data_IF_417527248721
#
_entry.id   IF_417527248721
#
_cell.length_a   1.000
_cell.length_b   1.000
_cell.length_c   1.000
_cell.angle_alpha   90.00
_cell.angle_beta   90.00
_cell.angle_gamma   90.00
#
_symmetry.space_group_name_H-M   'P 1'
#
loop_
_entity.id
_entity.type
_entity.pdbx_description
1 polymer ?
#
# COMPACT_ATOMS: atom_id res chain seq x y z
N UNK A 1 8.26 -27.92 -19.44
CA UNK A 1 7.23 -28.36 -18.19
C UNK A 1 6.03 -26.98 -18.35
N UNK A 2 5.43 -27.09 -19.05
CA UNK A 2 3.79 -26.01 -18.77
C UNK A 2 3.07 -26.93 -18.17
N UNK A 3 3.06 -27.35 -17.02
CA UNK A 3 2.47 -28.42 -15.94
C UNK A 3 2.27 -27.45 -14.91
N UNK A 4 1.20 -26.63 -14.59
CA UNK A 4 0.79 -26.47 -13.48
C UNK A 4 0.17 -25.26 -12.84
N UNK A 5 0.29 -23.96 -14.30
CA UNK A 5 -0.42 -22.95 -14.52
C UNK A 5 -2.24 -23.39 -13.74
N UNK A 6 -2.67 -23.20 -12.57
CA UNK A 6 -3.98 -23.68 -12.70
C UNK A 6 -5.25 -22.03 -13.18
N UNK A 7 -5.60 -22.92 -14.15
CA UNK A 7 -6.49 -21.40 -14.79
C UNK A 7 -7.39 -20.97 -13.57
N UNK A 8 -7.15 -19.92 -13.45
CA UNK A 8 -8.27 -18.85 -12.47
C UNK A 8 -9.30 -18.94 -13.38
N UNK A 9 -10.12 -18.71 -12.24
CA UNK A 9 -11.74 -18.58 -12.85
C UNK A 9 -11.64 -16.99 -13.22
N UNK A 10 -13.01 -16.51 -13.86
CA UNK A 10 -13.32 -15.53 -14.43
C UNK A 10 -13.73 -14.66 -12.81
N UNK A 11 -14.20 -15.38 -11.63
CA UNK A 11 -14.34 -14.67 -10.13
C UNK A 11 -13.24 -14.11 -10.27
N UNK A 12 -11.76 -14.76 -9.76
CA UNK A 12 -11.01 -14.59 -9.14
C UNK A 12 -10.04 -13.86 -9.73
N UNK A 13 -10.35 -13.81 -11.36
CA UNK A 13 -9.79 -12.93 -11.91
C UNK A 13 -10.20 -11.40 -11.66
N UNK A 14 -11.58 -11.38 -11.34
CA UNK A 14 -12.26 -9.32 -11.04
C UNK A 14 -11.71 -9.47 -9.57
N UNK A 15 -11.53 -10.35 -8.39
CA UNK A 15 -10.91 -10.39 -7.33
C UNK A 15 -9.31 -9.64 -7.46
N UNK A 16 -8.67 -10.19 -8.39
CA UNK A 16 -7.24 -10.07 -9.00
C UNK A 16 -7.19 -8.26 -9.48
N UNK A 17 -8.89 -7.99 -9.73
CA UNK A 17 -8.38 -6.73 -10.29
C UNK A 17 -9.10 -5.78 -9.80
N UNK A 18 -10.10 -6.02 -8.71
CA UNK A 18 -10.13 -5.47 -7.54
C UNK A 18 -9.08 -4.57 -6.78
N UNK A 19 -8.10 -6.50 -6.36
CA UNK A 19 -6.83 -5.51 -5.81
C UNK A 19 -6.01 -5.14 -6.39
N UNK A 20 -6.05 -5.16 -7.72
CA UNK A 20 -4.86 -4.19 -8.25
C UNK A 20 -5.69 -2.30 -8.24
N UNK A 21 -7.17 -2.25 -8.32
CA UNK A 21 -7.34 -1.48 -8.04
C UNK A 21 -7.37 -0.48 -7.05
N UNK A 22 -7.42 -1.08 -5.46
CA UNK A 22 -7.19 -0.94 -4.24
C UNK A 22 -5.59 -1.05 -4.47
N UNK A 23 -5.10 -1.07 -4.45
CA UNK A 23 -3.46 -0.82 -4.22
C UNK A 23 -3.17 0.90 -5.32
N UNK A 24 -3.78 0.85 -6.46
CA UNK A 24 -3.64 2.04 -6.78
C UNK A 24 -4.50 3.09 -6.37
N UNK A 25 -5.03 3.04 -5.03
CA UNK A 25 -6.20 3.82 -4.40
C UNK A 25 -7.56 3.95 -4.94
N UNK A 26 -7.83 3.38 -6.50
CA UNK A 26 -8.90 3.11 -7.28
C UNK A 26 -10.06 2.53 -6.47
N UNK A 27 -10.76 3.26 -5.67
CA UNK A 27 -11.69 2.63 -4.68
C UNK A 27 -13.21 2.50 -5.71
N UNK A 28 -13.24 3.40 -6.50
CA UNK A 28 -14.67 3.87 -7.41
C UNK A 28 -14.39 2.56 -8.53
N UNK A 29 -13.27 2.00 -9.31
CA UNK A 29 -13.32 0.78 -10.02
C UNK A 29 -13.26 -0.29 -9.59
N UNK A 30 -12.49 -0.38 -7.68
CA UNK A 30 -12.89 -1.29 -6.78
C UNK A 30 -14.01 -2.01 -6.76
N UNK A 31 -14.67 -0.83 -6.24
CA UNK A 31 -16.08 -0.62 -6.19
C UNK A 31 -17.28 -1.10 -7.19
N UNK A 32 -16.71 -0.90 -8.28
CA UNK A 32 -17.61 -1.09 -9.71
C UNK A 32 -17.38 -3.00 -9.59
N UNK A 33 -16.15 -3.13 -9.88
CA UNK A 33 -15.57 -4.69 -9.99
C UNK A 33 -16.74 -5.51 -8.80
N UNK A 34 -16.57 -5.15 -7.15
CA UNK A 34 -16.98 -6.00 -6.44
C UNK A 34 -18.77 -5.68 -6.53
N UNK A 35 -19.28 -4.77 -7.00
CA UNK A 35 -20.64 -4.98 -7.34
C UNK A 35 -21.51 -5.93 -8.95
N UNK A 36 -20.09 -6.44 -9.46
CA UNK A 36 -20.30 -7.26 -10.11
C UNK A 36 -20.91 -8.46 -10.29
N UNK A 37 -21.04 -9.42 -11.16
CA UNK A 37 -21.35 -11.10 -10.56
C UNK A 37 -20.62 -11.18 -9.72
N UNK A 38 -19.45 -11.04 -9.17
CA UNK A 38 -19.26 -12.09 -8.11
C UNK A 38 -19.62 -11.66 -6.68
N UNK A 39 -20.70 -10.57 -7.00
CA UNK A 39 -21.36 -10.09 -5.67
C UNK A 39 -22.54 -11.25 -5.26
N UNK A 40 -22.54 -12.42 -6.39
CA UNK A 40 -23.92 -13.16 -6.17
C UNK A 40 -23.13 -15.12 -5.96
N UNK A 41 -21.66 -14.91 -6.36
CA UNK A 41 -20.84 -15.88 -6.04
C UNK A 41 -21.21 -17.16 -5.41
N UNK A 42 -21.49 -17.93 -5.55
CA UNK A 42 -21.58 -19.60 -4.87
C UNK A 42 -20.37 -20.23 -4.18
N UNK A 43 -19.41 -19.61 -4.33
CA UNK A 43 -18.19 -19.96 -3.82
C UNK A 43 -17.81 -19.40 -2.37
N UNK A 44 -17.89 -19.97 -1.60
CA UNK A 44 -17.56 -19.04 -0.30
C UNK A 44 -16.57 -18.51 -0.15
N UNK A 45 -15.40 -18.77 -0.54
CA UNK A 45 -13.70 -17.81 -0.66
C UNK A 45 -14.04 -17.03 -1.26
N UNK A 46 -14.54 -16.94 -2.59
CA UNK A 46 -15.08 -15.57 -3.40
C UNK A 46 -16.08 -14.53 -2.66
N UNK A 47 -16.79 -15.27 -2.14
CA UNK A 47 -17.66 -14.47 -1.11
C UNK A 47 -17.10 -13.70 -0.12
N UNK A 48 -15.95 -14.15 0.76
CA UNK A 48 -15.41 -14.11 1.75
C UNK A 48 -14.21 -12.90 1.16
N UNK A 49 -13.39 -13.04 0.31
CA UNK A 49 -12.68 -12.21 -0.63
C UNK A 49 -13.74 -10.93 -0.74
N UNK A 50 -14.36 -10.98 -1.48
CA UNK A 50 -15.52 -10.02 -1.87
C UNK A 50 -16.44 -9.09 -0.46
N UNK A 51 -16.13 -9.76 0.51
CA UNK A 51 -16.77 -9.05 1.72
C UNK A 51 -15.42 -8.01 2.33
N UNK A 52 -14.40 -8.96 2.46
CA UNK A 52 -12.99 -8.08 2.97
C UNK A 52 -12.75 -6.60 1.94
N UNK A 53 -12.66 -7.40 0.69
CA UNK A 53 -12.23 -6.06 -0.42
C UNK A 53 -12.94 -4.96 -0.26
N UNK A 54 -14.59 -5.05 0.11
CA UNK A 54 -15.58 -4.14 0.65
C UNK A 54 -15.16 -3.26 1.34
N UNK A 55 -14.84 -4.00 2.53
CA UNK A 55 -14.36 -2.96 3.67
C UNK A 55 -12.92 -1.87 3.29
N UNK A 56 -11.90 -3.18 2.47
CA UNK A 56 -10.82 -2.44 2.09
C UNK A 56 -11.21 -1.33 1.23
N UNK A 57 -12.20 -1.57 0.34
CA UNK A 57 -12.62 0.11 -0.55
C UNK A 57 -12.68 0.68 -0.07
N UNK A 58 -13.87 0.54 1.22
CA UNK A 58 -14.50 1.63 2.32
C UNK A 58 -13.18 2.50 2.75
N UNK A 59 -12.33 1.58 3.46
CA UNK A 59 -11.11 2.03 4.11
C UNK A 59 -10.82 3.02 3.28
N UNK A 60 -10.58 2.82 1.89
CA UNK A 60 -9.52 3.60 1.31
C UNK A 60 -10.27 5.05 0.59
N UNK A 61 -11.20 4.98 0.97
CA UNK A 61 -12.83 6.35 0.38
C UNK A 61 -12.68 7.49 1.53
N UNK A 62 -12.06 6.60 3.07
CA UNK A 62 -12.16 7.87 3.93
C UNK A 62 -11.46 8.61 4.00
N UNK A 63 -12.43 9.94 4.51
CA UNK A 63 -11.68 11.63 4.41
C UNK A 63 -11.44 11.68 6.06
N UNK A 64 -11.83 11.06 6.67
CA UNK A 64 -11.69 11.29 8.17
C UNK A 64 -11.45 10.00 9.19
N UNK A 65 -11.01 10.71 10.22
CA UNK A 65 -10.98 9.45 11.00
C UNK A 65 -12.02 9.11 11.59
N UNK A 66 -13.03 9.91 11.84
CA UNK A 66 -14.55 9.00 12.04
C UNK A 66 -14.87 8.67 11.13
N UNK A 67 -14.94 8.50 10.10
CA UNK A 67 -15.27 7.46 9.11
C UNK A 67 -14.64 6.03 9.20
N UNK A 68 -13.58 6.34 9.71
CA UNK A 68 -12.89 4.87 9.78
C UNK A 68 -14.02 3.98 11.11
N UNK A 69 -14.68 4.65 11.63
CA UNK A 69 -15.30 3.48 13.12
C UNK A 69 -16.12 2.28 12.31
N UNK A 70 -16.72 2.56 10.79
CA UNK A 70 -17.99 1.31 10.51
C UNK A 70 -16.89 0.61 10.08
N UNK A 71 -16.18 0.54 9.10
CA UNK A 71 -15.58 -0.18 8.55
C UNK A 71 -14.30 -0.88 9.63
N UNK A 72 -13.80 -0.27 10.09
CA UNK A 72 -13.16 -0.80 11.47
C UNK A 72 -13.97 -1.94 12.39
N UNK A 73 -15.75 -1.36 12.67
CA UNK A 73 -16.36 -2.46 13.03
C UNK A 73 -16.80 -4.04 12.53
N UNK A 74 -16.66 -3.60 11.19
CA UNK A 74 -17.23 -4.29 10.40
C UNK A 74 -16.14 -5.28 10.23
N UNK A 75 -14.25 -5.25 10.17
CA UNK A 75 -13.52 -5.98 10.14
C UNK A 75 -13.58 -6.47 11.47
N UNK A 76 -13.89 -6.27 12.48
CA UNK A 76 -13.60 -6.61 14.11
C UNK A 76 -14.68 -7.60 14.24
N UNK A 77 -16.01 -7.73 13.45
CA UNK A 77 -17.36 -8.37 13.59
C UNK A 77 -16.44 -9.37 12.64
N UNK A 78 -15.77 -9.60 11.31
CA UNK A 78 -15.31 -10.49 10.34
C UNK A 78 -14.23 -11.02 11.12
N UNK A 79 -13.34 -10.84 11.81
CA UNK A 79 -12.33 -11.89 12.29
C UNK A 79 -12.60 -12.96 13.58
N UNK A 80 -14.21 -12.74 13.68
CA UNK A 80 -14.97 -13.59 14.73
C UNK A 80 -15.67 -14.84 13.82
N UNK A 81 -15.80 -14.54 12.83
CA UNK A 81 -17.32 -15.03 11.87
C UNK A 81 -16.24 -16.55 11.31
N UNK A 82 -16.80 -17.54 11.23
CA UNK A 82 -16.59 -18.56 10.88
C UNK A 82 -16.02 -18.68 9.39
N UNK A 83 -16.85 -18.40 8.57
CA UNK A 83 -17.50 -18.17 7.41
C UNK A 83 -15.73 -17.13 6.54
N UNK A 84 -15.21 -16.63 7.36
CA UNK A 84 -14.19 -15.85 7.11
C UNK A 84 -12.79 -16.14 7.74
N UNK A 85 -12.59 -17.31 8.62
CA UNK A 85 -11.21 -17.85 9.04
C UNK A 85 -10.25 -17.76 7.89
N UNK A 86 -9.94 -18.34 6.91
CA UNK A 86 -9.35 -18.31 5.72
C UNK A 86 -8.42 -16.76 5.37
N UNK A 87 -9.46 -15.77 5.78
CA UNK A 87 -8.95 -14.11 5.54
C UNK A 87 -8.17 -14.00 6.87
N UNK A 88 -8.72 -14.20 8.00
CA UNK A 88 -8.70 -13.58 9.32
C UNK A 88 -7.01 -13.41 9.65
N UNK A 89 -5.92 -13.52 9.18
CA UNK A 89 -4.68 -13.16 9.62
C UNK A 89 -4.74 -11.85 9.20
N UNK A 90 -4.95 -11.85 7.29
CA UNK A 90 -5.58 -10.09 6.63
C UNK A 90 -6.18 -9.48 6.94
N UNK A 91 -7.27 -9.69 8.40
CA UNK A 91 -8.22 -8.82 8.44
C UNK A 91 -7.52 -8.42 9.85
N UNK A 92 -7.08 -8.97 10.54
CA UNK A 92 -6.40 -8.49 11.75
C UNK A 92 -4.71 -8.02 11.76
N UNK A 93 -4.46 -8.19 10.86
CA UNK A 93 -2.65 -7.44 10.43
C UNK A 93 -3.87 -5.86 9.51
N UNK A 94 -4.74 -5.92 8.96
CA UNK A 94 -5.50 -4.78 8.53
C UNK A 94 -6.05 -3.50 9.69
N UNK A 95 -6.73 -4.11 10.51
CA UNK A 95 -7.00 -3.85 12.07
C UNK A 95 -5.68 -3.56 13.14
N UNK A 96 -4.62 -4.43 12.81
CA UNK A 96 -3.40 -4.19 13.49
C UNK A 96 -3.02 -2.59 13.42
N UNK A 97 -3.20 -2.72 11.85
CA UNK A 97 -2.16 -1.12 11.22
C UNK A 97 -3.60 0.20 11.72
N UNK A 98 -4.10 -0.40 11.38
CA UNK A 98 -5.61 0.97 11.44
C UNK A 98 -5.80 1.62 12.34
N UNK A 99 -5.42 0.53 13.54
CA UNK A 99 -6.30 0.80 14.64
C UNK A 99 -4.63 1.10 16.07
N UNK A 100 -3.97 0.35 15.25
CA UNK A 100 -2.59 0.86 16.35
C UNK A 100 -2.73 -0.56 17.61
N UNK A 101 -3.67 -1.01 17.86
CA UNK A 101 -4.08 -2.38 19.02
C UNK A 101 -3.37 -3.62 18.86
N UNK A 102 -1.98 -3.59 19.70
CA UNK A 102 -1.27 -4.75 19.82
C UNK A 102 -2.15 -6.13 20.03
N UNK A 103 -3.33 -5.98 20.46
CA UNK A 103 -3.65 -7.61 20.41
C UNK A 103 -4.11 -8.14 19.45
N UNK A 104 -4.61 -7.33 17.98
CA UNK A 104 -4.25 -8.13 16.60
C UNK A 104 -3.25 -8.43 16.49
N UNK A 105 -1.73 -7.80 16.37
CA UNK A 105 -0.35 -8.12 16.07
C UNK A 105 -0.38 -10.01 17.17
N UNK A 106 -0.41 -9.79 18.44
CA UNK A 106 -0.33 -10.97 19.07
C UNK A 106 -1.16 -12.43 19.28
N UNK A 107 -2.39 -11.91 18.56
CA UNK A 107 -3.42 -12.65 17.85
C UNK A 107 -3.09 -13.61 16.49
N UNK A 108 -2.21 -12.68 15.84
CA UNK A 108 -1.66 -12.88 14.51
C UNK A 108 -1.04 -14.03 14.94
N UNK A 109 0.70 -13.47 15.38
CA UNK A 109 1.56 -14.98 16.11
C UNK A 109 1.07 -15.92 16.38
N UNK A 110 0.41 -15.72 17.58
CA UNK A 110 -0.16 -16.82 18.25
C UNK A 110 -1.19 -18.09 17.46
N UNK A 111 -2.40 -17.45 16.57
CA UNK A 111 -2.90 -18.17 16.07
C UNK A 111 -2.49 -18.48 14.72
N UNK A 112 -1.72 -18.02 13.88
CA UNK A 112 -1.08 -18.00 12.69
C UNK A 112 0.35 -18.04 12.60
N UNK A 113 1.15 -18.49 13.35
CA UNK A 113 2.41 -18.38 13.14
C UNK A 113 3.19 -18.63 12.01
N UNK A 114 2.22 -19.58 10.88
CA UNK A 114 3.23 -19.55 9.37
C UNK A 114 2.69 -18.71 8.53
N UNK A 115 1.95 -17.82 8.91
CA UNK A 115 1.07 -16.94 7.72
C UNK A 115 1.83 -15.95 7.58
N UNK A 116 1.73 -15.14 6.44
CA UNK A 116 3.03 -14.38 5.67
C UNK A 116 2.70 -13.21 6.50
N UNK A 117 1.15 -12.96 7.13
CA UNK A 117 1.03 -11.78 8.33
C UNK A 117 1.66 -11.56 9.39
N UNK A 118 2.02 -13.02 10.23
CA UNK A 118 3.03 -13.10 11.23
C UNK A 118 4.85 -13.01 10.79
N UNK A 119 5.11 -12.97 9.96
CA UNK A 119 6.22 -12.74 9.17
C UNK A 119 6.12 -11.39 9.08
N UNK A 120 5.29 -10.65 8.63
CA UNK A 120 5.44 -9.12 8.84
C UNK A 120 5.31 -8.44 9.63
N UNK A 121 4.19 -9.00 10.54
CA UNK A 121 4.22 -8.61 12.23
C UNK A 121 5.58 -8.97 13.30
N UNK A 122 6.22 -9.99 12.94
CA UNK A 122 7.58 -10.21 13.28
C UNK A 122 8.43 -9.46 12.55
N UNK A 123 8.65 -9.05 11.17
CA UNK A 123 9.68 -8.12 10.63
C UNK A 123 10.31 -9.26 10.20
N UNK A 124 10.03 -10.79 9.47
CA UNK A 124 10.49 -11.99 8.86
C UNK A 124 10.35 -11.83 7.62
N UNK A 125 9.19 -10.65 6.92
CA UNK A 125 9.03 -10.63 5.67
C UNK A 125 8.30 -8.86 5.57
N UNK A 126 8.66 -8.68 4.31
CA UNK A 126 7.72 -7.30 3.65
C UNK A 126 6.96 -7.45 3.07
N UNK A 127 5.43 -6.71 2.76
CA UNK A 127 4.54 -6.08 2.07
C UNK A 127 4.97 -5.93 0.83
N UNK A 128 5.00 -6.32 -0.63
CA UNK A 128 5.59 -5.32 -1.70
C UNK A 128 4.40 -6.45 -2.74
N UNK A 129 3.77 -5.16 -3.21
CA UNK A 129 3.74 -3.64 -3.04
C UNK A 129 2.50 -3.38 -1.87
N UNK A 130 3.71 -2.44 -1.46
CA UNK A 130 3.09 -1.42 0.21
C UNK A 130 1.24 -1.45 0.07
N UNK A 131 0.58 -2.15 0.96
CA UNK A 131 -0.79 -2.15 0.38
C UNK A 131 -1.61 -0.45 0.89
N UNK A 132 -2.47 -0.34 -0.37
CA UNK A 132 -2.80 0.75 -0.26
C UNK A 132 -3.54 1.64 1.42
N UNK A 133 -4.02 0.73 2.36
CA UNK A 133 -4.61 0.92 3.83
C UNK A 133 -3.17 1.78 4.60
N UNK A 134 -2.03 1.35 3.92
CA UNK A 134 -0.62 2.23 4.42
C UNK A 134 -0.81 3.96 4.55
N UNK A 135 -1.51 3.93 3.75
CA UNK A 135 -2.05 5.42 3.44
C UNK A 135 -3.60 6.02 4.20
N UNK A 136 -4.05 5.31 4.55
CA UNK A 136 -5.42 5.41 5.45
C UNK A 136 -5.52 5.79 6.72
N UNK A 137 -5.85 7.06 7.40
CA UNK A 137 -5.95 7.36 8.66
C UNK A 137 -6.31 6.75 10.06
N UNK A 138 -5.05 7.03 10.44
CA UNK A 138 -4.85 5.61 11.32
C UNK A 138 -5.58 6.36 13.12
N UNK A 139 -5.84 5.41 13.58
CA UNK A 139 -6.68 5.97 14.98
C UNK A 139 -5.52 5.52 16.08
N UNK A 140 -4.93 5.25 16.25
CA UNK A 140 -3.66 5.12 17.06
C UNK A 140 -2.05 4.79 16.30
N UNK A 141 -1.21 4.87 16.85
CA UNK A 141 0.24 5.01 16.83
C UNK A 141 0.77 3.76 16.97
N UNK A 142 1.34 2.73 15.98
CA UNK A 142 1.08 0.89 16.13
C UNK A 142 2.78 1.25 16.87
N UNK A 143 3.01 0.57 17.93
CA UNK A 143 4.46 0.99 18.54
C UNK A 143 5.53 -0.01 18.34
N UNK A 144 5.44 -0.48 16.99
CA UNK A 144 6.48 -1.08 16.32
C UNK A 144 5.79 -0.84 14.70
N UNK A 145 5.45 0.16 14.21
CA UNK A 145 4.74 -0.17 12.84
C UNK A 145 5.53 -1.17 11.91
N UNK A 146 4.49 -1.75 10.63
CA UNK A 146 5.42 -2.13 9.49
C UNK A 146 6.05 -1.30 8.69
N UNK A 147 5.60 -0.01 8.78
CA UNK A 147 6.34 0.97 8.46
C UNK A 147 7.87 1.50 9.01
N UNK A 148 7.93 0.90 10.14
CA UNK A 148 9.18 0.97 10.96
C UNK A 148 10.26 -0.59 10.66
N UNK A 149 10.04 -1.31 10.00
CA UNK A 149 10.62 -2.61 9.10
C UNK A 149 10.62 -2.54 8.40
N UNK A 150 10.15 -1.40 7.63
CA UNK A 150 10.34 -1.75 6.05
C UNK A 150 11.99 -0.34 6.07
N UNK A 151 11.90 -0.14 7.09
CA UNK A 151 13.38 1.03 7.27
C UNK A 151 14.40 0.03 7.72
N UNK A 152 14.08 -0.75 8.63
CA UNK A 152 15.27 -1.19 9.49
C UNK A 152 15.76 -2.38 8.47
N UNK A 153 15.28 -2.74 7.52
CA UNK A 153 15.31 -4.14 6.29
C UNK A 153 16.27 -3.17 5.29
N UNK A 154 15.94 -2.01 5.39
CA UNK A 154 16.68 -1.46 3.95
C UNK A 154 18.17 -1.24 4.34
N UNK A 155 18.41 -0.85 5.90
CA UNK A 155 20.00 -0.63 6.40
C UNK A 155 20.69 -2.13 6.40
N UNK A 156 19.87 -2.76 6.72
CA UNK A 156 20.65 -4.50 6.19
C UNK A 156 20.82 -5.31 5.46
N UNK A 157 20.35 -4.48 3.89
CA UNK A 157 20.66 -5.14 2.64
C UNK A 157 22.14 -4.13 2.09
N UNK A 158 22.12 -2.88 2.42
CA UNK A 158 23.19 -1.93 1.82
C UNK A 158 24.81 -2.43 2.31
N UNK A 159 24.64 -3.85 3.44
CA UNK A 159 25.86 -4.39 3.45
C UNK A 159 26.27 -5.39 2.93
N UNK A 160 25.38 -5.89 1.80
CA UNK A 160 26.10 -6.98 1.17
C UNK A 160 26.28 -6.92 -0.09
N UNK A 161 25.92 -5.57 -1.45
CA UNK A 161 25.83 -4.98 -2.28
C UNK A 161 26.99 -4.36 -2.87
N UNK A 162 28.22 -4.22 -2.03
CA UNK A 162 29.01 -3.41 -2.53
C UNK A 162 30.08 -3.92 -3.03
N UNK A 163 30.07 -4.74 -4.29
CA UNK A 163 30.90 -4.10 -5.65
C UNK A 163 30.38 -4.61 -6.61
N UNK A 164 30.80 -3.78 -7.74
CA UNK A 164 31.12 -3.66 -9.04
C UNK A 164 29.39 -3.08 -9.83
N UNK A 165 29.39 -1.86 -10.43
CA UNK A 165 29.53 -1.55 -11.67
C UNK A 165 30.04 -0.15 -11.22
N UNK A 166 31.26 0.12 -11.98
CA UNK A 166 31.60 1.51 -12.79
C UNK A 166 31.46 1.29 -14.24
N UNK A 167 31.37 3.02 -14.76
CA UNK A 167 31.39 3.55 -15.65
C UNK A 167 30.77 2.83 -17.57
N UNK A 168 29.52 4.32 -17.59
CA UNK A 168 30.16 4.98 -18.66
C UNK A 168 29.17 5.92 -19.31
N UNK A 169 29.94 7.03 -19.54
CA UNK A 169 29.59 8.33 -20.19
C UNK A 169 28.67 9.30 -20.14
N UNK A 170 30.01 10.31 -19.51
CA UNK A 170 29.58 11.72 -19.79
C UNK A 170 29.23 12.03 -21.07
N UNK A 171 28.12 12.81 -21.47
CA UNK A 171 28.01 13.87 -22.43
C UNK A 171 27.26 14.63 -22.19
N UNK A 172 27.87 15.81 -22.01
CA UNK A 172 27.26 18.00 -21.37
C UNK A 172 26.37 17.96 -22.59
N UNK A 173 24.98 18.54 -22.20
CA UNK A 173 24.51 19.90 -22.31
C UNK A 173 23.87 20.06 -21.71
N UNK A 174 24.18 21.39 -20.63
CA UNK A 174 24.07 21.79 -19.60
C UNK A 174 22.24 22.87 -20.74
N UNK A 175 21.02 22.70 -19.71
CA UNK A 175 20.35 23.33 -19.48
C UNK A 175 19.53 23.23 -18.17
N UNK A 176 19.67 23.86 -17.29
CA UNK A 176 19.40 23.79 -15.38
C UNK A 176 17.43 23.14 -15.90
N UNK A 177 17.45 21.98 -16.17
CA UNK A 177 16.28 21.51 -16.24
C UNK A 177 16.55 20.79 -14.46
N UNK A 178 15.81 21.34 -13.96
CA UNK A 178 14.92 20.97 -12.35
C UNK A 178 14.10 19.43 -12.35
N UNK A 179 15.24 18.31 -12.08
CA UNK A 179 14.19 17.00 -12.15
C UNK A 179 13.48 17.17 -11.14
N UNK A 180 12.16 16.43 -11.22
CA UNK A 180 11.27 16.27 -10.25
C UNK A 180 11.15 14.65 -10.28
N UNK A 181 11.13 14.13 -8.56
CA UNK A 181 10.74 12.92 -8.25
C UNK A 181 9.30 13.09 -8.27
N UNK A 182 8.73 12.07 -8.15
CA UNK A 182 7.16 11.66 -8.20
C UNK A 182 7.73 10.42 -6.94
N UNK A 183 6.95 10.70 -5.99
CA UNK A 183 6.54 10.00 -4.74
C UNK A 183 5.27 8.99 -4.24
N UNK A 184 4.43 9.39 -5.22
CA UNK A 184 2.96 8.94 -5.11
C UNK A 184 2.05 9.15 -6.38
N UNK A 185 0.82 8.58 -6.46
CA UNK A 185 0.04 8.85 -7.47
C UNK A 185 -1.29 8.66 -6.71
N UNK A 186 -2.31 9.66 -6.76
CA UNK A 186 -3.28 9.41 -5.75
C UNK A 186 -4.91 9.93 -6.63
N UNK A 187 -6.03 8.99 -6.46
CA UNK A 187 -7.18 9.54 -7.08
C UNK A 187 -8.00 10.59 -5.56
N UNK A 188 -7.58 10.96 -4.50
CA UNK A 188 -8.29 11.45 -4.12
C UNK A 188 -6.82 12.64 -3.34
N UNK A 189 -7.24 13.71 -2.87
CA UNK A 189 -6.40 14.34 -2.63
C UNK A 189 -5.88 14.54 -0.60
N UNK A 190 -6.94 14.27 -0.33
CA UNK A 190 -6.33 13.65 1.10
C UNK A 190 -5.35 12.30 1.39
N UNK A 191 -5.22 11.47 0.33
CA UNK A 191 -4.13 10.37 0.16
C UNK A 191 -3.20 11.30 0.15
N UNK A 192 -3.28 12.13 -1.13
CA UNK A 192 -2.08 12.78 -1.27
C UNK A 192 -1.55 13.85 -0.24
N UNK A 193 -2.45 14.31 0.78
CA UNK A 193 -1.96 15.10 1.59
C UNK A 193 -1.37 14.43 2.89
N UNK A 194 -1.80 13.06 3.04
CA UNK A 194 -1.12 12.38 4.23
C UNK A 194 0.43 11.98 3.65
N UNK A 195 0.87 11.87 2.65
CA UNK A 195 2.06 11.21 2.17
C UNK A 195 2.91 12.91 2.61
N UNK A 196 2.47 13.50 1.91
CA UNK A 196 2.80 15.06 1.83
C UNK A 196 3.55 15.43 3.41
N UNK A 197 2.58 14.93 4.42
CA UNK A 197 2.60 15.42 6.00
C UNK A 197 3.79 14.25 6.36
N UNK A 198 3.44 13.14 6.05
CA UNK A 198 4.70 12.07 6.35
C UNK A 198 5.98 12.77 6.22
N UNK A 199 6.16 13.27 5.19
CA UNK A 199 7.51 13.56 4.02
C UNK A 199 7.94 14.49 4.57
N UNK A 200 7.29 15.71 5.12
CA UNK A 200 7.40 16.77 6.03
C UNK A 200 8.05 16.67 7.27
N UNK A 201 7.18 15.58 7.84
CA UNK A 201 7.48 15.17 9.33
C UNK A 201 8.60 14.92 9.77
N UNK A 202 9.26 14.39 8.16
CA UNK A 202 11.02 13.20 8.03
C UNK A 202 11.82 14.42 6.96
N UNK A 203 11.26 15.85 7.23
CA UNK A 203 12.69 16.86 6.43
C UNK A 203 11.86 16.83 5.07
N UNK A 204 11.78 16.31 4.27
CA UNK A 204 11.70 16.28 2.88
C UNK A 204 10.25 16.70 2.37
N UNK A 205 10.79 18.36 1.20
CA UNK A 205 9.80 19.31 0.78
C UNK A 205 9.17 19.19 -0.20
N UNK A 206 8.09 18.22 -0.10
CA UNK A 206 7.65 18.20 -1.20
C UNK A 206 5.94 18.40 -1.19
N UNK A 207 5.56 18.71 -2.58
CA UNK A 207 3.98 19.34 -2.82
C UNK A 207 3.43 18.17 -3.95
N UNK A 208 1.90 19.00 -4.05
CA UNK A 208 0.62 18.53 -4.55
C UNK A 208 0.95 18.91 -5.75
N UNK A 209 0.60 18.29 -7.19
CA UNK A 209 0.29 18.40 -8.09
C UNK A 209 -1.18 17.77 -8.74
N UNK A 210 -1.70 18.26 -9.53
CA UNK A 210 -2.76 17.64 -10.07
C UNK A 210 -2.99 17.72 -11.48
N UNK A 211 -3.43 15.93 -12.01
CA UNK A 211 -3.28 15.77 -13.81
C UNK A 211 -4.94 15.23 -13.48
N UNK A 212 -5.33 15.74 -15.07
CA UNK A 212 -6.40 15.30 -15.30
C UNK A 212 -6.34 14.85 -16.57
N UNK A 213 -6.34 13.33 -16.92
CA UNK A 213 -6.59 12.65 -17.78
C UNK A 213 -7.63 12.70 -18.55
N UNK A 214 -7.41 12.01 -19.92
CA UNK A 214 -8.45 12.17 -21.27
C UNK A 214 -9.74 11.49 -20.83
N UNK A 215 -10.14 10.49 -19.43
CA UNK A 215 -11.42 9.64 -19.08
C UNK A 215 -11.86 10.75 -17.93
N UNK A 216 -11.51 12.41 -17.92
CA UNK A 216 -12.18 13.14 -16.85
C UNK A 216 -11.63 12.89 -15.55
N UNK A 217 -11.04 11.67 -15.27
CA UNK A 217 -10.29 11.69 -13.88
C UNK A 217 -9.27 12.70 -13.29
N UNK A 218 -9.82 13.14 -12.23
CA UNK A 218 -8.19 13.91 -11.43
C UNK A 218 -7.21 12.85 -10.70
N UNK A 219 -5.95 13.17 -10.96
CA UNK A 219 -5.20 12.53 -10.23
C UNK A 219 -4.38 13.63 -9.56
N UNK A 220 -3.84 13.35 -7.83
CA UNK A 220 -2.77 14.18 -7.44
C UNK A 220 -1.78 13.35 -7.12
N UNK A 221 -0.91 14.10 -7.62
CA UNK A 221 0.55 13.65 -7.88
C UNK A 221 1.51 14.49 -6.75
N UNK A 222 2.06 13.64 -6.02
CA UNK A 222 2.97 14.02 -4.97
C UNK A 222 4.86 14.05 -5.37
N UNK A 223 5.07 14.87 -5.66
CA UNK A 223 6.33 15.49 -6.14
C UNK A 223 7.73 15.89 -5.45
N UNK A 224 9.12 16.03 -5.60
CA UNK A 224 9.54 16.73 -5.18
C UNK A 224 10.49 17.18 -5.70
N UNK A 225 11.23 18.04 -5.65
CA UNK A 225 12.33 18.35 -6.37
C UNK A 225 13.62 18.02 -6.07
N UNK A 226 14.69 16.97 -7.05
CA UNK A 226 15.56 16.76 -6.88
C UNK A 226 16.97 17.59 -6.72
N UNK A 227 17.89 17.54 -5.51
CA UNK A 227 18.77 18.41 -4.72
C UNK A 227 20.03 18.31 -6.45
N UNK A 228 20.87 19.58 -6.55
CA UNK A 228 21.54 19.35 -7.59
C UNK A 228 22.68 18.29 -7.41
N UNK A 229 23.03 17.61 -6.56
CA UNK A 229 23.70 16.60 -6.27
C UNK A 229 23.37 15.25 -6.66
N UNK A 230 22.39 15.54 -7.40
CA UNK A 230 21.01 14.34 -7.42
C UNK A 230 21.12 13.24 -6.48
N UNK A 231 21.09 13.80 -5.36
CA UNK A 231 21.38 12.49 -3.99
C UNK A 231 20.21 11.90 -3.24
N UNK A 232 18.85 13.01 -3.81
CA UNK A 232 17.57 13.01 -2.97
C UNK A 232 17.01 11.76 -3.20
N UNK A 233 16.79 11.53 -4.48
CA UNK A 233 16.17 10.26 -4.55
C UNK A 233 16.75 8.73 -3.86
N UNK A 234 18.16 8.67 -3.38
CA UNK A 234 18.66 7.92 -2.71
C UNK A 234 18.42 7.85 -1.02
N UNK A 235 18.60 9.26 -0.68
CA UNK A 235 17.74 9.32 1.04
C UNK A 235 16.33 9.13 0.54
N UNK A 236 15.59 9.27 0.42
CA UNK A 236 13.92 9.06 -0.15
C UNK A 236 13.98 7.28 -0.40
N UNK A 237 15.17 6.75 -0.71
CA UNK A 237 14.83 5.23 -1.37
C UNK A 237 15.58 4.78 0.25
N UNK A 238 16.37 5.23 0.83
CA UNK A 238 16.90 4.92 2.50
C UNK A 238 16.37 5.28 3.19
N UNK A 239 15.05 6.36 3.19
CA UNK A 239 13.80 6.08 3.68
C UNK A 239 13.05 5.55 3.56
N UNK A 240 12.71 4.61 2.68
CA UNK A 240 11.64 3.31 2.57
C UNK A 240 10.64 4.18 1.63
N UNK A 241 10.92 5.15 0.79
CA UNK A 241 10.17 5.83 -0.25
C UNK A 241 10.42 5.40 -1.62
N UNK A 242 9.74 5.13 -2.41
CA UNK A 242 9.98 4.87 -3.76
C UNK A 242 9.80 5.94 -4.42
N UNK A 243 10.69 6.33 -5.34
CA UNK A 243 10.59 7.91 -5.95
C UNK A 243 11.29 7.54 -7.86
N UNK A 244 10.53 7.96 -8.35
CA UNK A 244 10.85 7.95 -10.16
C UNK A 244 10.86 9.66 -10.63
N UNK A 245 11.76 9.36 -11.59
CA UNK A 245 11.93 10.57 -12.25
C UNK A 245 11.23 10.90 -13.31
N UNK A 246 10.43 12.23 -13.51
CA UNK A 246 9.48 12.55 -13.87
C UNK A 246 9.64 14.07 -14.57
N UNK A 247 9.65 14.47 -16.00
CA UNK A 247 9.67 15.34 -16.59
C UNK A 247 8.84 16.64 -16.49
#
# INVERSE_FOLDING_TARGET
>A
NAEGMQKKSNEQLVLDAVRCALCQGDYETAHAYLNSSIRNSKDNLIQAYTKLYTQWAALCSVESKEDLAEPVEILKAYSKVDSMKELRPAILLTLWYVTGESQYSKEITKSFPKSTEAAIVNGDAQLLPTPFWFFVPKLGEVEQGIGSIVIQNAEKEEKSSSQSVAKANANQNAKDEVVKLQLGLFRTENNAKLLVEELKSKGFDCYITTEKRSSGTTYYIVLIHENKERTLADKLRSSGYECYIVD
#
